data_IF_603649394165
#
_entry.id   IF_603649394165
#
_cell.length_a   1.000
_cell.length_b   1.000
_cell.length_c   1.000
_cell.angle_alpha   90.00
_cell.angle_beta   90.00
_cell.angle_gamma   90.00
#
_symmetry.space_group_name_H-M   'P 1'
#
loop_
_entity.id
_entity.type
_entity.pdbx_description
1 polymer ?
#
# COMPACT_ATOMS: atom_id res chain seq x y z
N UNK A 1 -40.62 -14.17 -65.40
CA UNK A 1 -41.40 -12.78 -64.88
C UNK A 1 -40.48 -12.83 -63.17
N UNK A 2 -39.41 -11.80 -62.79
CA UNK A 2 -38.68 -11.62 -61.84
C UNK A 2 -39.66 -10.19 -61.07
N UNK A 3 -39.89 -9.99 -59.86
CA UNK A 3 -40.17 -9.09 -59.43
C UNK A 3 -38.79 -8.70 -58.49
N UNK A 4 -38.20 -7.87 -58.53
CA UNK A 4 -37.25 -7.06 -57.66
C UNK A 4 -38.04 -6.05 -56.82
N UNK A 5 -38.14 -5.52 -55.38
CA UNK A 5 -38.19 -4.81 -54.27
C UNK A 5 -37.55 -5.22 -53.12
N UNK A 6 -36.69 -4.25 -52.86
CA UNK A 6 -35.97 -2.66 -53.05
C UNK A 6 -35.48 -2.41 -51.28
N UNK A 7 -34.41 -1.77 -51.06
CA UNK A 7 -33.74 -1.63 -49.94
C UNK A 7 -34.34 -0.45 -48.93
N UNK A 8 -34.40 -0.84 -47.66
CA UNK A 8 -34.54 0.62 -46.81
C UNK A 8 -33.45 0.42 -45.84
N UNK A 9 -32.27 1.01 -45.79
CA UNK A 9 -31.55 1.00 -44.70
C UNK A 9 -31.32 2.42 -43.99
N UNK A 10 -32.28 2.57 -43.28
CA UNK A 10 -32.21 3.80 -42.39
C UNK A 10 -31.06 3.44 -41.19
N UNK A 11 -30.39 4.46 -41.93
CA UNK A 11 -29.26 4.85 -40.98
C UNK A 11 -29.25 5.51 -39.72
N UNK A 12 -29.66 5.26 -38.98
CA UNK A 12 -30.28 6.20 -37.53
C UNK A 12 -28.37 6.58 -36.91
N UNK A 13 -28.21 7.64 -37.18
CA UNK A 13 -27.19 8.27 -36.12
C UNK A 13 -27.01 8.92 -34.93
N UNK A 14 -27.11 7.92 -34.17
CA UNK A 14 -26.67 8.66 -32.77
C UNK A 14 -25.94 9.56 -32.39
N UNK A 15 -25.39 10.83 -32.35
CA UNK A 15 -24.80 11.13 -32.05
C UNK A 15 -24.38 11.31 -30.04
N UNK A 16 -23.59 10.39 -29.79
CA UNK A 16 -23.22 10.21 -28.31
C UNK A 16 -22.34 11.51 -28.28
N UNK A 17 -23.30 12.52 -27.63
CA UNK A 17 -22.39 13.69 -26.55
C UNK A 17 -21.75 12.99 -26.00
N UNK A 18 -20.50 12.85 -25.91
CA UNK A 18 -19.51 12.22 -24.78
C UNK A 18 -18.95 12.97 -24.22
N UNK A 19 -20.11 13.78 -22.82
CA UNK A 19 -19.78 14.47 -21.50
C UNK A 19 -18.75 13.70 -21.15
N UNK A 20 -17.42 14.29 -21.22
CA UNK A 20 -16.29 14.57 -20.80
C UNK A 20 -15.91 15.62 -19.39
N UNK A 21 -16.74 14.78 -18.67
CA UNK A 21 -16.66 16.58 -17.06
C UNK A 21 -15.49 15.29 -16.53
N UNK A 22 -14.26 15.53 -16.99
CA UNK A 22 -12.98 15.52 -16.35
C UNK A 22 -13.54 15.81 -14.77
N UNK A 23 -13.51 14.90 -13.76
CA UNK A 23 -13.56 15.53 -12.25
C UNK A 23 -12.69 16.46 -11.93
N UNK A 24 -12.90 17.33 -11.44
CA UNK A 24 -11.92 18.29 -10.54
C UNK A 24 -10.54 17.61 -9.88
N UNK A 25 -9.79 17.69 -10.72
CA UNK A 25 -8.43 17.29 -10.33
C UNK A 25 -8.05 17.57 -8.64
N UNK A 26 -7.90 17.37 -7.64
CA UNK A 26 -8.24 17.81 -6.09
C UNK A 26 -6.76 18.32 -6.17
N UNK A 27 -6.50 19.19 -6.21
CA UNK A 27 -5.21 19.82 -5.16
C UNK A 27 -4.30 19.06 -5.28
N UNK A 28 -3.26 18.27 -5.75
CA UNK A 28 -2.31 17.71 -5.71
C UNK A 28 -1.70 18.07 -4.08
N UNK A 29 -1.75 17.42 -2.88
CA UNK A 29 -1.48 18.27 -1.63
C UNK A 29 0.37 18.11 -1.46
N UNK A 30 1.12 18.82 -1.03
CA UNK A 30 2.46 19.07 -0.70
C UNK A 30 3.46 17.19 -1.10
N UNK A 31 3.56 16.94 -1.87
CA UNK A 31 4.37 15.30 -1.42
C UNK A 31 5.56 15.71 -0.91
N UNK A 32 6.29 16.74 -1.32
CA UNK A 32 7.50 17.07 -0.96
C UNK A 32 7.45 17.18 0.93
N UNK A 33 6.85 17.88 1.23
CA UNK A 33 6.37 17.77 2.40
C UNK A 33 5.65 16.54 3.22
N UNK A 34 5.05 15.78 2.72
CA UNK A 34 4.45 14.18 3.17
C UNK A 34 6.07 13.30 2.78
N UNK A 35 6.88 13.07 2.39
CA UNK A 35 7.73 12.52 1.60
C UNK A 35 8.92 13.17 3.05
N UNK A 36 9.00 14.26 3.48
CA UNK A 36 9.99 14.80 4.57
C UNK A 36 9.06 14.31 5.85
N UNK A 37 7.77 14.04 6.08
CA UNK A 37 7.05 13.97 7.03
C UNK A 37 7.08 12.31 7.44
N UNK A 38 6.88 11.51 6.18
CA UNK A 38 7.40 10.30 6.27
C UNK A 38 8.92 9.82 6.51
N UNK A 39 10.07 10.46 6.44
CA UNK A 39 11.35 10.37 6.72
C UNK A 39 11.58 10.67 7.99
N UNK A 40 10.85 12.00 8.81
CA UNK A 40 10.85 12.14 10.03
C UNK A 40 10.48 11.16 10.97
N UNK A 41 9.60 10.48 10.64
CA UNK A 41 8.77 9.36 11.27
C UNK A 41 9.97 8.33 11.13
N UNK A 42 10.53 8.09 9.72
CA UNK A 42 11.72 7.13 10.19
C UNK A 42 12.79 7.55 11.10
N UNK A 43 13.02 8.40 10.83
CA UNK A 43 14.44 8.98 11.95
C UNK A 43 14.11 9.26 13.26
N UNK A 44 12.94 9.21 13.86
CA UNK A 44 12.69 9.50 14.92
C UNK A 44 13.48 9.13 15.98
N UNK A 45 14.60 9.54 16.90
CA UNK A 45 15.29 8.62 18.09
C UNK A 45 14.36 9.10 19.26
N UNK A 46 13.13 9.46 19.26
CA UNK A 46 12.42 9.68 20.73
C UNK A 46 11.59 8.79 20.50
N UNK A 47 10.78 8.15 19.35
CA UNK A 47 10.12 6.78 19.45
C UNK A 47 10.73 5.71 19.58
N UNK A 48 10.35 5.14 20.72
CA UNK A 48 11.32 3.37 20.96
C UNK A 48 10.33 3.08 19.54
N UNK A 49 11.10 2.37 19.06
CA UNK A 49 11.11 1.14 17.99
C UNK A 49 10.77 -0.22 18.37
N UNK A 50 11.38 -0.18 19.77
CA UNK A 50 10.41 -1.18 20.93
C UNK A 50 8.93 -1.66 20.72
N UNK A 51 8.83 -2.89 20.48
CA UNK A 51 7.16 -3.51 20.63
C UNK A 51 6.43 -2.68 22.23
N UNK A 52 5.86 -1.65 22.56
CA UNK A 52 5.43 -1.24 23.26
C UNK A 52 3.94 -2.01 23.68
N UNK A 53 3.43 -2.68 24.89
CA UNK A 53 2.28 -2.91 24.86
C UNK A 53 1.04 -1.92 24.67
N UNK A 54 0.48 -1.87 23.74
CA UNK A 54 -0.47 -0.89 22.97
C UNK A 54 -1.31 -1.96 22.12
N UNK A 55 -2.78 -2.07 22.35
CA UNK A 55 -3.72 -2.85 21.79
C UNK A 55 -3.95 -2.41 20.38
N UNK A 56 -3.29 -1.73 19.19
CA UNK A 56 -3.41 -0.79 18.53
C UNK A 56 -2.08 -0.41 17.66
N UNK A 57 -1.45 -0.21 16.29
CA UNK A 57 -0.63 0.25 15.82
C UNK A 57 -0.35 1.07 16.40
N UNK A 58 0.92 1.94 16.38
CA UNK A 58 1.96 2.80 17.38
C UNK A 58 1.62 4.21 16.73
N UNK A 59 1.98 4.90 17.54
CA UNK A 59 1.81 6.41 16.88
C UNK A 59 2.46 6.75 15.43
N UNK A 60 3.41 6.08 15.92
CA UNK A 60 4.66 6.24 14.40
C UNK A 60 4.28 5.64 13.56
N UNK A 61 3.56 3.75 13.18
CA UNK A 61 3.27 3.44 12.54
C UNK A 61 2.11 3.98 11.66
N UNK A 62 0.48 4.14 12.87
CA UNK A 62 -0.05 5.45 12.09
C UNK A 62 0.15 6.35 11.13
N UNK A 63 1.19 7.34 11.45
CA UNK A 63 1.30 8.13 10.98
C UNK A 63 2.46 8.07 9.53
N UNK A 64 3.03 7.09 9.63
CA UNK A 64 3.70 6.24 8.52
C UNK A 64 2.56 5.49 7.46
N UNK A 65 1.41 5.32 7.76
CA UNK A 65 0.57 4.69 6.76
C UNK A 65 -0.27 6.00 6.72
N UNK A 66 -0.29 6.56 7.01
CA UNK A 66 -1.28 7.71 6.56
C UNK A 66 -0.52 8.58 5.78
N UNK A 67 0.68 8.82 5.35
CA UNK A 67 1.64 9.48 4.98
C UNK A 67 1.67 8.52 3.95
N UNK A 68 1.87 6.98 3.59
CA UNK A 68 1.57 6.07 2.54
C UNK A 68 0.06 6.27 1.80
N UNK A 69 -1.09 6.02 2.55
CA UNK A 69 -2.09 6.58 1.72
C UNK A 69 -1.92 7.82 1.01
N UNK A 70 -1.48 9.17 1.64
CA UNK A 70 -1.60 10.28 0.84
C UNK A 70 -0.73 10.34 -0.14
N UNK A 71 0.60 9.28 0.04
CA UNK A 71 1.26 9.42 -1.25
C UNK A 71 0.53 8.70 -2.61
N UNK A 72 -0.34 7.74 -2.13
CA UNK A 72 -1.23 6.61 -2.83
C UNK A 72 -2.49 7.32 -4.24
N UNK A 73 -2.98 8.21 -2.91
CA UNK A 73 -3.76 9.34 -3.36
C UNK A 73 -3.47 10.01 -4.44
N UNK A 74 -2.24 10.34 -4.78
CA UNK A 74 -1.83 11.72 -5.36
C UNK A 74 -1.50 10.71 -7.00
N UNK A 75 -1.59 9.17 -6.44
CA UNK A 75 -1.43 8.55 -7.90
C UNK A 75 -0.20 8.62 -8.66
N UNK A 76 0.29 8.70 -10.09
CA UNK A 76 1.36 8.57 -10.44
C UNK A 76 2.36 10.20 -10.11
N UNK A 77 1.80 10.76 -9.85
CA UNK A 77 2.47 11.91 -9.34
C UNK A 77 3.50 11.69 -8.35
N UNK A 78 2.36 11.11 -6.98
CA UNK A 78 2.85 10.38 -6.17
C UNK A 78 4.19 9.41 -6.04
N UNK A 79 3.81 8.51 -7.32
CA UNK A 79 5.11 7.19 -7.60
C UNK A 79 5.89 7.71 -8.17
N UNK A 80 5.96 8.66 -9.07
CA UNK A 80 7.30 9.51 -9.45
C UNK A 80 7.81 9.60 -8.36
N UNK A 81 7.42 10.83 -7.49
CA UNK A 81 8.20 11.62 -6.24
C UNK A 81 8.46 10.56 -5.21
N UNK A 82 8.26 9.50 -5.11
CA UNK A 82 8.89 8.24 -4.26
C UNK A 82 9.79 7.73 -5.35
N UNK A 83 9.88 7.48 -5.94
CA UNK A 83 10.92 6.78 -6.86
C UNK A 83 12.22 7.79 -7.28
N UNK A 84 11.92 9.21 -7.35
CA UNK A 84 12.70 10.19 -7.35
C UNK A 84 13.57 9.68 -5.91
N UNK A 85 12.64 10.15 -4.95
CA UNK A 85 13.51 9.78 -3.77
C UNK A 85 14.24 8.69 -3.35
N UNK A 86 14.32 8.15 -3.90
CA UNK A 86 14.62 6.23 -3.35
C UNK A 86 16.32 6.64 -3.96
N UNK A 87 16.46 7.07 -4.80
CA UNK A 87 17.79 7.49 -5.15
C UNK A 87 19.02 7.78 -3.99
N UNK A 88 18.72 8.82 -3.30
CA UNK A 88 19.32 9.05 -2.53
C UNK A 88 19.02 8.44 -0.88
N UNK A 89 17.51 7.72 -0.89
CA UNK A 89 17.26 7.33 0.62
C UNK A 89 18.53 6.21 1.24
N UNK A 90 18.24 5.61 2.18
CA UNK A 90 18.78 5.16 3.54
C UNK A 90 18.32 4.34 4.58
N UNK A 91 18.95 3.69 4.97
CA UNK A 91 18.28 2.65 6.13
C UNK A 91 16.64 2.68 6.29
N UNK A 92 15.87 2.76 7.17
CA UNK A 92 14.26 2.89 7.88
C UNK A 92 14.17 3.69 6.59
N UNK A 93 13.90 5.17 6.29
CA UNK A 93 13.28 5.78 5.13
C UNK A 93 12.96 5.43 3.84
N UNK A 94 14.72 4.60 3.73
CA UNK A 94 14.67 3.46 2.21
C UNK A 94 13.56 2.23 2.44
N UNK A 95 13.48 1.78 3.14
CA UNK A 95 12.29 0.29 3.12
C UNK A 95 11.41 0.91 3.18
N UNK A 96 10.75 2.10 4.02
CA UNK A 96 9.58 2.41 3.50
C UNK A 96 9.08 3.14 2.57
N UNK A 97 10.19 3.80 1.62
CA UNK A 97 9.45 4.09 0.11
C UNK A 97 9.19 2.80 -0.43
N UNK A 98 10.11 1.61 -0.44
CA UNK A 98 10.01 0.30 -1.02
C UNK A 98 8.43 0.09 -0.42
N UNK A 99 7.64 -0.04 0.70
CA UNK A 99 6.93 -0.23 1.32
C UNK A 99 5.98 0.48 1.02
N UNK A 100 5.57 2.08 0.38
CA UNK A 100 5.01 3.06 -0.27
C UNK A 100 4.63 2.59 -1.54
N UNK A 101 5.83 2.37 -2.94
CA UNK A 101 5.78 1.59 -3.98
C UNK A 101 4.69 0.16 -4.23
N UNK A 102 5.21 -0.88 -3.01
CA UNK A 102 4.63 -1.99 -3.15
C UNK A 102 2.68 -1.54 -3.01
N UNK A 103 2.33 -0.55 -2.28
CA UNK A 103 0.93 0.01 -1.65
C UNK A 103 0.29 0.40 -2.95
N UNK A 104 1.20 0.85 -3.80
CA UNK A 104 1.12 1.71 -5.05
C UNK A 104 0.80 0.50 -6.09
N UNK A 105 1.39 -0.80 -6.00
CA UNK A 105 0.73 -1.44 -7.00
C UNK A 105 2.26 -1.87 -7.65
N UNK A 106 3.57 -1.35 -7.38
CA UNK A 106 4.88 -1.63 -8.16
C UNK A 106 5.23 -3.61 -7.52
N UNK A 107 5.57 -4.01 -8.95
CA UNK A 107 5.83 -5.39 -8.89
C UNK A 107 6.70 -6.00 -8.06
N UNK A 108 7.90 -5.01 -8.41
CA UNK A 108 9.28 -5.57 -7.86
C UNK A 108 9.36 -5.00 -6.02
N UNK A 109 8.75 -3.64 -6.18
CA UNK A 109 8.45 -3.33 -4.59
C UNK A 109 7.45 -4.40 -3.83
N UNK A 110 6.68 -4.86 -4.21
CA UNK A 110 5.63 -5.62 -3.61
C UNK A 110 6.50 -7.03 -3.36
N UNK A 111 7.45 -7.56 -4.33
CA UNK A 111 8.27 -8.84 -3.26
C UNK A 111 9.56 -8.09 -2.33
N UNK A 112 9.72 -6.95 -2.84
CA UNK A 112 11.16 -6.79 -2.01
C UNK A 112 10.12 -6.14 -0.73
N UNK A 113 8.84 -5.67 -0.58
CA UNK A 113 8.22 -5.70 0.69
C UNK A 113 7.95 -6.69 1.28
N UNK A 114 7.88 -8.23 0.67
CA UNK A 114 7.36 -9.55 1.28
C UNK A 114 8.63 -9.62 1.94
N UNK A 115 9.75 -9.39 1.39
CA UNK A 115 11.19 -9.55 2.27
C UNK A 115 11.36 -8.49 3.56
N UNK A 116 11.14 -7.59 3.37
CA UNK A 116 11.08 -6.59 4.33
C UNK A 116 10.33 -7.27 5.30
N UNK A 117 9.22 -7.15 5.25
CA UNK A 117 7.87 -7.94 6.37
C UNK A 117 8.24 -8.55 6.78
N UNK A 118 9.29 -10.05 6.37
CA UNK A 118 10.13 -11.24 7.20
C UNK A 118 11.30 -10.82 7.76
N UNK A 119 12.01 -9.75 7.13
CA UNK A 119 13.53 -9.82 7.67
C UNK A 119 13.79 -8.42 8.02
N UNK A 120 13.35 -7.25 8.21
CA UNK A 120 13.57 -5.90 8.57
C UNK A 120 13.89 -6.04 9.69
N UNK A 121 14.96 -5.32 9.91
CA UNK A 121 15.43 -5.13 11.39
C UNK A 121 14.60 -4.61 12.42
N UNK A 122 13.42 -3.31 12.04
CA UNK A 122 12.95 -2.55 12.50
C UNK A 122 11.67 -3.41 12.49
N UNK A 123 10.84 -3.34 13.88
CA UNK A 123 9.42 -4.07 14.34
C UNK A 123 8.34 -3.27 13.20
N UNK A 124 8.43 -2.07 13.23
CA UNK A 124 7.28 -1.07 12.45
C UNK A 124 7.73 -1.04 11.33
N UNK A 125 8.73 -1.63 10.73
CA UNK A 125 8.37 -1.66 9.09
C UNK A 125 8.09 -3.09 8.55
N UNK A 126 8.48 -3.82 9.47
CA UNK A 126 7.41 -5.40 9.12
C UNK A 126 6.18 -5.12 9.24
N UNK A 127 5.92 -4.59 10.17
CA UNK A 127 3.85 -4.23 10.16
C UNK A 127 2.91 -3.25 9.26
N UNK A 128 4.15 -2.29 9.04
CA UNK A 128 3.96 -1.36 8.04
C UNK A 128 3.65 -2.27 6.35
N UNK A 129 4.79 -2.90 6.66
CA UNK A 129 4.82 -3.79 5.20
C UNK A 129 3.69 -4.75 5.12
N UNK A 130 3.28 -5.46 6.06
CA UNK A 130 2.13 -6.66 6.52
C UNK A 130 0.81 -6.27 6.50
N UNK A 131 0.64 -4.84 6.64
CA UNK A 131 -0.57 -4.23 6.30
C UNK A 131 -0.49 -3.32 5.06
N UNK A 132 0.07 -3.39 4.21
CA UNK A 132 -0.06 -2.58 3.09
C UNK A 132 -0.13 -4.12 1.87
N UNK A 133 0.68 -4.80 2.37
CA UNK A 133 0.42 -5.87 1.68
C UNK A 133 -0.89 -6.77 1.33
N UNK A 134 -1.43 -6.73 2.73
CA UNK A 134 -2.41 -7.32 2.85
C UNK A 134 -3.78 -6.94 1.97
N UNK A 135 -3.48 -5.08 1.83
CA UNK A 135 -4.90 -5.17 1.29
C UNK A 135 -4.60 -5.14 -0.35
N UNK A 136 -3.74 -5.75 -0.76
CA UNK A 136 -3.32 -5.81 -2.02
C UNK A 136 -3.85 -7.07 -2.67
N UNK A 137 -4.13 -8.50 -1.39
CA UNK A 137 -4.68 -9.25 -1.90
C UNK A 137 -3.83 -10.38 -2.98
N UNK A 138 -2.31 -10.06 -2.87
CA UNK A 138 -1.68 -10.64 -4.11
C UNK A 138 -1.15 -11.96 -3.09
N UNK A 139 -1.65 -13.03 -4.25
CA UNK A 139 -1.52 -14.21 -4.24
C UNK A 139 -0.21 -14.84 -4.08
N UNK A 140 0.94 -13.99 -4.84
CA UNK A 140 2.17 -13.98 -4.46
C UNK A 140 2.46 -14.22 -3.02
N UNK A 141 2.14 -13.63 -2.12
CA UNK A 141 2.19 -13.29 -0.85
C UNK A 141 1.78 -14.31 0.32
N UNK A 142 1.12 -15.62 -0.20
CA UNK A 142 0.54 -16.34 0.33
C UNK A 142 1.16 -17.07 1.54
N UNK A 143 2.99 -17.41 0.71
CA UNK A 143 4.13 -17.98 1.15
C UNK A 143 4.62 -17.04 2.24
N UNK A 144 4.99 -15.81 2.01
CA UNK A 144 5.47 -14.92 2.82
C UNK A 144 4.90 -14.76 3.99
N UNK A 145 3.03 -14.60 4.35
CA UNK A 145 2.17 -14.26 4.79
C UNK A 145 2.13 -15.48 6.08
N UNK A 146 2.58 -16.60 5.17
CA UNK A 146 2.81 -17.81 6.22
C UNK A 146 3.40 -17.88 6.88
N UNK A 147 5.14 -17.62 6.37
CA UNK A 147 6.39 -17.41 7.04
C UNK A 147 6.01 -16.69 7.87
N UNK A 148 5.92 -15.31 8.14
CA UNK A 148 5.75 -14.65 8.84
C UNK A 148 4.69 -15.10 9.90
N UNK A 149 3.97 -15.71 9.88
CA UNK A 149 3.21 -15.82 11.05
C UNK A 149 4.14 -17.35 12.29
N UNK A 150 4.87 -17.92 11.67
CA UNK A 150 5.85 -18.47 12.25
C UNK A 150 7.04 -17.80 12.51
N UNK A 151 7.14 -16.28 12.66
CA UNK A 151 8.74 -15.55 12.92
C UNK A 151 8.34 -15.29 14.97
N UNK A 152 9.37 -15.16 15.20
CA UNK A 152 9.56 -15.61 16.73
C UNK A 152 9.60 -14.01 17.10
N UNK A 153 9.39 -12.82 16.24
CA UNK A 153 8.99 -11.74 16.39
C UNK A 153 7.85 -11.53 16.79
N UNK A 154 7.90 -11.23 18.38
CA UNK A 154 6.63 -10.69 19.58
C UNK A 154 6.25 -9.62 19.06
N UNK A 155 4.88 -9.24 18.91
CA UNK A 155 4.47 -7.97 18.59
C UNK A 155 3.45 -8.44 20.72
N UNK A 156 3.96 -7.55 21.49
CA UNK A 156 3.31 -7.62 22.50
C UNK A 156 1.82 -6.51 22.65
N UNK A 157 1.08 -6.50 21.37
CA UNK A 157 0.31 -5.36 21.04
C UNK A 157 -1.33 -5.82 21.46
N UNK A 158 -1.45 -6.87 22.53
CA UNK A 158 -3.03 -6.83 23.40
C UNK A 158 -4.03 -7.33 21.70
N UNK A 159 -3.53 -7.36 20.84
CA UNK A 159 -4.81 -8.05 19.76
C UNK A 159 -4.83 -9.15 19.78
N UNK A 160 -4.12 -10.04 20.13
CA UNK A 160 -4.09 -11.36 20.42
C UNK A 160 -4.57 -12.05 21.95
N UNK A 161 -5.85 -12.79 21.72
CA UNK A 161 -6.28 -13.24 22.46
C UNK A 161 -6.15 -14.65 22.51
N UNK A 162 -4.42 -15.13 23.05
CA UNK A 162 -3.96 -16.20 23.16
C UNK A 162 -2.40 -16.21 23.62
N UNK A 163 -1.94 -17.33 24.45
CA UNK A 163 -0.48 -18.02 23.96
C UNK A 163 -0.21 -18.23 22.78
N UNK A 164 0.46 -16.84 21.81
CA UNK A 164 0.81 -17.57 20.63
C UNK A 164 0.43 -16.54 19.60
N UNK A 165 1.79 -15.89 19.47
CA UNK A 165 1.71 -14.56 18.77
C UNK A 165 1.37 -14.17 17.15
N UNK A 166 0.67 -13.08 16.75
CA UNK A 166 0.08 -12.77 15.46
C UNK A 166 0.76 -12.09 15.10
N UNK A 167 1.25 -11.89 14.16
CA UNK A 167 1.56 -11.27 13.01
C UNK A 167 0.45 -9.97 12.67
N UNK A 168 0.61 -9.21 12.78
CA UNK A 168 -0.30 -8.45 11.84
C UNK A 168 -1.36 -8.87 10.95
N UNK A 169 -1.27 -9.73 10.16
CA UNK A 169 -1.74 -10.82 9.12
C UNK A 169 -3.17 -11.06 9.63
N UNK A 170 -3.66 -10.46 10.88
CA UNK A 170 -4.98 -12.01 11.28
C UNK A 170 -6.08 -11.65 10.78
N UNK A 171 -6.24 -10.50 9.66
CA UNK A 171 -7.15 -10.31 8.54
C UNK A 171 -6.97 -11.25 7.38
N UNK A 172 -6.85 -12.35 7.57
CA UNK A 172 -6.95 -13.80 6.52
C UNK A 172 -8.41 -13.67 6.67
N UNK A 173 -9.17 -13.46 5.28
CA UNK A 173 -11.14 -13.95 5.84
C UNK A 173 -10.88 -15.22 6.24
N UNK A 174 -12.09 -15.65 7.14
CA UNK A 174 -12.42 -17.51 7.20
C UNK A 174 -12.62 -17.64 6.02
N UNK A 175 -12.31 -18.85 5.50
CA UNK A 175 -12.27 -19.58 3.93
C UNK A 175 -13.67 -19.84 3.84
N UNK A 176 -14.56 -18.99 2.95
CA UNK A 176 -15.70 -19.33 2.38
C UNK A 176 -15.56 -18.12 1.23
#
# INVERSE_FOLDING_TARGET
MKPRLFLFSSLLMLQCVSWSAEPPTRAVGDIGGILNRLKSECDNPKVSNDAQWISYCSETELKRMQCIATLKSAGTTGETQVRQELGGAKGEYLQMLVVTLAAMGDNDSIWQAGQLMLRAKLPAVRVCAALELSRLKDKRLVGPFKQALSDQFERRDGSCVGPGMIFPSGALPPGR
#
